data_IF_075103336665
#
_entry.id   IF_075103336665
#
_cell.length_a   1.000
_cell.length_b   1.000
_cell.length_c   1.000
_cell.angle_alpha   90.00
_cell.angle_beta   90.00
_cell.angle_gamma   90.00
#
_symmetry.space_group_name_H-M   'P 1'
#
loop_
_entity.id
_entity.type
_entity.pdbx_description
1 polymer ?
#
# COMPACT_ATOMS: atom_id res chain seq x y z
N UNK A 1 -26.13 -26.11 -0.54
CA UNK A 1 -24.46 -25.75 -0.08
C UNK A 1 -23.69 -24.31 -0.93
N UNK A 2 -23.96 -23.54 0.44
CA UNK A 2 -22.86 -21.77 -0.47
C UNK A 2 -21.62 -22.79 -0.66
N UNK A 3 -21.21 -22.04 -1.35
CA UNK A 3 -19.36 -22.59 -1.96
C UNK A 3 -19.03 -21.14 -1.71
N UNK A 4 -18.48 -20.99 -0.12
CA UNK A 4 -17.27 -19.49 -0.24
C UNK A 4 -16.01 -19.73 -0.68
N UNK A 5 -15.60 -19.67 -1.74
CA UNK A 5 -14.55 -19.46 -2.08
C UNK A 5 -13.72 -18.89 -1.43
N UNK A 6 -13.00 -19.07 -0.65
CA UNK A 6 -12.02 -18.41 0.05
C UNK A 6 -10.69 -17.64 -1.08
N UNK A 7 -11.67 -16.58 -1.31
CA UNK A 7 -10.18 -15.74 -2.54
C UNK A 7 -9.21 -15.43 -1.87
N UNK A 8 -8.03 -16.38 -1.87
CA UNK A 8 -6.84 -16.30 -2.07
C UNK A 8 -6.45 -15.60 -2.95
N UNK A 9 -6.25 -13.98 -3.21
CA UNK A 9 -5.09 -13.13 -3.96
C UNK A 9 -4.36 -13.13 -3.28
N UNK A 10 -2.81 -12.73 -3.39
CA UNK A 10 -1.88 -12.86 -2.86
C UNK A 10 -1.43 -11.57 -3.48
N UNK A 11 -2.44 -10.18 -2.74
CA UNK A 11 -1.96 -9.06 -3.78
C UNK A 11 -0.56 -8.76 -3.03
N UNK A 12 1.01 -8.90 -3.49
CA UNK A 12 1.93 -8.59 -3.16
C UNK A 12 2.11 -7.28 -2.96
N UNK A 13 1.61 -6.23 -2.32
CA UNK A 13 1.97 -4.82 -2.08
C UNK A 13 3.64 -4.72 -1.95
N UNK A 14 4.72 -4.61 -2.79
CA UNK A 14 5.63 -4.76 -2.66
C UNK A 14 6.25 -4.51 -1.36
N UNK A 15 7.09 -4.67 -1.02
CA UNK A 15 7.98 -5.07 0.47
C UNK A 15 8.99 -3.72 0.24
N UNK A 16 9.01 -3.11 1.08
CA UNK A 16 10.09 -1.98 1.13
C UNK A 16 11.47 -2.30 -0.17
N UNK A 17 12.15 -1.64 -1.12
CA UNK A 17 12.95 -2.13 -1.93
C UNK A 17 14.42 -0.77 -2.10
N UNK A 18 15.20 -1.10 -1.97
CA UNK A 18 16.00 -0.09 -2.13
C UNK A 18 16.04 0.46 -3.51
N UNK A 19 16.17 2.31 -3.73
CA UNK A 19 15.90 2.93 -4.65
C UNK A 19 14.29 3.17 -5.32
N UNK A 20 13.93 2.25 -4.49
CA UNK A 20 12.22 3.20 -4.91
C UNK A 20 11.72 3.58 -4.02
N UNK A 21 11.94 3.29 -2.49
CA UNK A 21 11.63 3.89 -0.93
C UNK A 21 12.92 4.25 -0.13
N UNK A 22 13.85 4.12 -0.29
CA UNK A 22 14.93 4.17 0.55
C UNK A 22 16.34 3.90 -0.73
N UNK A 23 16.99 5.08 -0.60
CA UNK A 23 18.76 5.05 -0.66
C UNK A 23 19.34 4.99 0.44
N UNK A 24 20.39 3.56 0.62
CA UNK A 24 21.48 3.53 1.75
C UNK A 24 22.30 4.22 1.18
N UNK A 25 23.17 5.53 2.02
CA UNK A 25 24.47 5.57 2.04
C UNK A 25 25.62 4.83 2.31
N UNK A 26 25.64 3.58 1.60
CA UNK A 26 26.19 2.36 1.97
C UNK A 26 28.41 3.58 2.59
N UNK A 27 28.00 3.35 3.84
CA UNK A 27 29.28 3.80 4.46
C UNK A 27 29.78 2.60 5.82
N UNK A 28 31.12 1.91 5.76
CA UNK A 28 31.41 1.93 7.23
C UNK A 28 31.60 2.88 7.83
N UNK A 29 30.52 2.67 9.37
CA UNK A 29 30.43 3.61 10.36
C UNK A 29 31.88 3.36 11.59
N UNK A 30 32.52 4.73 11.63
CA UNK A 30 34.03 4.21 11.56
C UNK A 30 33.95 5.04 12.95
N UNK A 31 34.17 4.79 14.28
CA UNK A 31 34.48 5.46 14.99
C UNK A 31 36.04 6.51 15.42
N UNK A 32 36.35 7.24 15.29
CA UNK A 32 37.30 7.72 15.19
C UNK A 32 37.53 7.79 16.42
N UNK A 33 39.39 8.12 17.01
CA UNK A 33 39.82 8.12 18.31
C UNK A 33 39.40 9.32 19.39
N UNK A 34 38.22 9.22 20.41
CA UNK A 34 37.12 9.97 21.57
C UNK A 34 36.40 10.41 20.27
N UNK A 35 36.21 9.78 19.28
CA UNK A 35 34.16 9.86 18.67
C UNK A 35 33.42 9.16 19.75
N UNK A 36 32.48 9.41 19.96
CA UNK A 36 31.43 8.90 21.13
C UNK A 36 30.13 8.34 20.17
N UNK A 37 29.93 8.70 18.64
CA UNK A 37 28.87 9.60 17.85
C UNK A 37 29.30 8.97 16.58
N UNK A 38 28.46 8.56 15.74
CA UNK A 38 28.71 8.27 14.16
C UNK A 38 27.53 8.26 13.66
N UNK A 39 26.97 8.33 12.82
CA UNK A 39 25.55 8.27 12.11
C UNK A 39 25.76 7.73 10.73
N UNK A 40 24.94 6.84 10.25
CA UNK A 40 24.49 6.43 8.83
C UNK A 40 23.12 7.14 8.71
N UNK A 41 23.67 7.80 7.33
CA UNK A 41 22.39 7.94 7.04
C UNK A 41 21.40 7.29 5.85
N UNK A 42 20.17 7.19 6.04
CA UNK A 42 19.07 6.41 5.06
C UNK A 42 18.79 7.70 4.48
N UNK A 43 18.25 7.93 3.31
CA UNK A 43 17.26 8.73 2.33
C UNK A 43 16.26 8.00 2.37
N UNK A 44 14.77 8.74 2.68
CA UNK A 44 13.59 8.17 2.47
C UNK A 44 13.28 8.54 0.98
N UNK A 45 12.99 8.02 0.13
CA UNK A 45 11.87 8.52 -1.27
C UNK A 45 10.52 9.18 -1.28
N UNK A 46 10.17 9.94 -1.67
CA UNK A 46 9.17 10.10 -1.47
C UNK A 46 8.91 10.23 -2.75
N UNK A 47 7.24 10.01 -3.14
CA UNK A 47 6.89 9.86 -4.70
C UNK A 47 5.07 9.96 -4.29
N UNK A 48 4.38 9.77 -5.89
CA UNK A 48 2.77 9.81 -5.33
C UNK A 48 2.17 8.61 -5.59
N UNK A 49 2.67 7.95 -5.18
CA UNK A 49 2.35 6.43 -4.68
C UNK A 49 2.05 6.49 -3.37
N UNK A 50 0.08 5.88 -3.09
CA UNK A 50 -0.28 5.49 -1.88
C UNK A 50 0.18 3.92 -1.55
N UNK A 51 0.56 4.10 -0.16
CA UNK A 51 1.39 2.31 0.35
C UNK A 51 1.43 2.32 1.53
N UNK A 52 1.18 1.26 2.10
CA UNK A 52 1.07 0.79 3.94
C UNK A 52 1.89 1.03 4.53
N UNK A 53 2.03 1.37 5.81
CA UNK A 53 3.22 1.61 6.41
C UNK A 53 4.28 0.33 6.34
N UNK A 54 5.59 0.25 5.72
CA UNK A 54 6.81 -0.37 5.87
C UNK A 54 7.33 -0.30 6.76
N UNK A 55 8.02 -1.11 6.48
CA UNK A 55 9.48 -1.50 7.80
C UNK A 55 10.29 -2.05 7.43
N UNK A 56 11.64 -2.00 7.96
CA UNK A 56 12.70 -2.36 7.59
C UNK A 56 13.76 -2.03 9.05
N UNK A 57 14.75 -3.14 8.62
CA UNK A 57 15.95 -3.01 10.16
C UNK A 57 17.09 -3.17 9.85
N UNK A 58 17.78 -2.08 10.68
CA UNK A 58 19.07 -2.10 10.85
C UNK A 58 20.01 -2.84 12.01
N UNK A 59 20.87 -3.44 11.13
CA UNK A 59 21.51 -4.54 12.40
C UNK A 59 22.69 -3.51 12.89
N UNK A 60 23.33 -3.17 13.57
CA UNK A 60 24.95 -3.24 13.99
C UNK A 60 25.61 -4.17 14.49
N UNK A 61 26.56 -4.44 13.70
CA UNK A 61 27.59 -5.56 13.22
C UNK A 61 28.60 -5.09 14.43
N UNK A 62 29.34 -6.63 14.81
CA UNK A 62 30.65 -5.92 15.76
C UNK A 62 31.69 -5.62 14.80
N UNK A 63 33.03 -4.81 15.13
CA UNK A 63 33.86 -4.57 14.67
C UNK A 63 34.59 -5.71 13.71
N UNK A 64 34.95 -5.52 12.95
CA UNK A 64 35.70 -6.37 12.16
C UNK A 64 37.06 -6.84 12.38
N UNK A 65 37.78 -5.94 13.26
CA UNK A 65 38.90 -6.31 13.77
C UNK A 65 38.98 -5.28 15.14
N UNK A 66 40.01 -6.28 15.83
CA UNK A 66 39.97 -5.70 17.73
C UNK A 66 38.66 -5.79 18.52
N UNK A 67 39.20 -5.90 19.74
CA UNK A 67 38.06 -5.57 20.50
C UNK A 67 36.89 -6.42 20.82
N UNK A 68 36.57 -7.03 19.29
CA UNK A 68 35.28 -7.55 19.50
C UNK A 68 35.06 -8.57 20.80
N UNK A 69 35.22 -9.17 21.18
CA UNK A 69 34.82 -9.79 22.80
C UNK A 69 34.58 -8.98 23.66
N UNK A 70 34.89 -7.46 23.84
CA UNK A 70 35.18 -6.54 24.21
C UNK A 70 34.03 -5.48 24.35
N UNK A 71 33.33 -5.43 23.19
CA UNK A 71 32.52 -4.69 22.95
C UNK A 71 31.07 -5.22 22.87
N UNK A 72 30.02 -4.46 23.74
CA UNK A 72 29.29 -5.22 23.77
C UNK A 72 28.02 -4.56 22.88
N UNK A 73 27.09 -4.55 21.95
CA UNK A 73 26.17 -4.15 21.21
C UNK A 73 25.33 -4.07 22.17
N UNK A 74 24.00 -3.17 22.41
CA UNK A 74 22.90 -3.19 23.20
C UNK A 74 22.29 -1.54 23.25
N UNK A 75 21.15 -1.27 22.43
CA UNK A 75 20.52 -2.63 21.14
C UNK A 75 21.36 -2.37 19.98
N UNK A 76 21.61 -4.17 19.14
CA UNK A 76 22.24 -3.93 17.98
C UNK A 76 21.46 -4.22 16.93
N UNK A 77 20.03 -4.07 17.17
CA UNK A 77 18.84 -3.48 15.86
C UNK A 77 18.20 -2.69 16.03
N UNK A 78 18.21 -2.23 15.30
CA UNK A 78 16.72 -0.81 15.62
C UNK A 78 15.84 -1.51 13.82
N UNK A 79 14.40 -0.84 14.49
CA UNK A 79 13.62 -1.06 13.12
C UNK A 79 13.40 0.77 12.27
N UNK A 80 12.94 1.05 11.69
CA UNK A 80 12.54 1.89 11.13
C UNK A 80 11.23 1.26 10.20
N UNK A 81 9.97 2.67 10.53
CA UNK A 81 8.75 2.54 9.52
C UNK A 81 8.81 3.58 8.77
N UNK A 82 8.55 3.44 7.56
CA UNK A 82 8.29 4.38 6.72
C UNK A 82 6.56 4.47 6.77
N UNK A 83 6.04 5.75 6.97
CA UNK A 83 4.78 5.85 6.89
C UNK A 83 4.46 6.60 5.69
N UNK A 84 3.57 6.55 4.56
CA UNK A 84 3.04 7.54 3.65
C UNK A 84 2.40 8.60 4.47
N UNK A 85 2.33 9.69 3.70
CA UNK A 85 1.24 11.02 3.86
C UNK A 85 0.67 11.53 2.81
N UNK A 86 0.26 10.12 1.88
CA UNK A 86 -0.90 10.71 1.17
C UNK A 86 -2.17 9.62 1.28
N UNK A 87 -3.38 10.00 0.74
CA UNK A 87 -4.51 9.97 1.08
C UNK A 87 -5.71 10.01 -0.33
N UNK A 88 -5.93 8.50 -0.84
CA UNK A 88 -7.11 8.80 -1.53
C UNK A 88 -8.51 8.40 -1.42
N UNK A 89 -8.99 9.56 -2.31
CA UNK A 89 -10.40 9.20 -2.26
C UNK A 89 -11.15 8.19 -3.46
N UNK A 90 -12.20 7.40 -3.14
CA UNK A 90 -12.57 6.34 -3.67
C UNK A 90 -13.96 7.22 -4.25
N UNK A 91 -14.52 7.16 -5.45
CA UNK A 91 -15.95 7.09 -5.19
C UNK A 91 -16.84 7.07 -7.00
N UNK A 92 -17.64 6.74 -7.15
CA UNK A 92 -18.69 6.75 -8.43
C UNK A 92 -18.15 7.68 -9.29
N UNK A 93 -18.17 7.67 -10.60
CA UNK A 93 -17.71 8.64 -11.61
C UNK A 93 -19.33 9.22 -11.67
N UNK A 94 -20.42 8.98 -11.61
CA UNK A 94 -21.57 9.54 -12.10
C UNK A 94 -22.54 9.80 -10.86
N UNK A 95 -23.00 10.84 -10.58
CA UNK A 95 -24.07 10.48 -9.16
C UNK A 95 -25.43 10.21 -9.62
N UNK A 96 -25.57 9.97 -11.04
CA UNK A 96 -26.76 9.61 -11.48
C UNK A 96 -26.43 9.00 -12.96
N UNK A 97 -27.22 8.50 -13.68
CA UNK A 97 -27.80 7.93 -15.07
C UNK A 97 -28.94 7.78 -15.55
N UNK A 98 -29.16 8.45 -16.62
CA UNK A 98 -30.69 8.31 -17.27
C UNK A 98 -30.27 7.32 -18.42
N UNK A 99 -31.20 6.20 -18.87
CA UNK A 99 -30.95 5.28 -19.65
C UNK A 99 -32.11 4.83 -20.31
N UNK A 100 -32.70 4.72 -21.47
CA UNK A 100 -33.53 4.19 -22.22
C UNK A 100 -33.51 2.57 -22.31
N UNK A 101 -34.93 2.15 -22.29
CA UNK A 101 -35.44 0.91 -22.20
C UNK A 101 -34.47 0.08 -23.64
N UNK A 102 -33.75 -1.02 -23.58
CA UNK A 102 -33.11 -1.72 -24.18
C UNK A 102 -31.66 -1.46 -24.49
N UNK A 103 -31.51 -0.18 -23.62
CA UNK A 103 -29.58 0.19 -23.35
C UNK A 103 -29.00 -0.49 -22.52
N UNK A 104 -27.47 -0.37 -22.15
CA UNK A 104 -26.68 -0.80 -21.32
C UNK A 104 -25.66 0.37 -20.96
N UNK A 105 -25.59 -0.35 -19.58
CA UNK A 105 -25.07 0.92 -18.73
C UNK A 105 -23.94 0.21 -18.10
N UNK A 106 -22.87 1.10 -18.00
CA UNK A 106 -21.31 0.83 -17.54
C UNK A 106 -21.20 1.18 -16.18
N UNK A 107 -21.25 1.09 -15.20
CA UNK A 107 -21.13 2.09 -13.35
C UNK A 107 -19.53 1.78 -13.11
N UNK A 108 -19.10 2.66 -13.22
CA UNK A 108 -17.42 2.72 -12.64
C UNK A 108 -17.05 3.93 -11.62
N UNK A 109 -16.30 3.10 -10.43
CA UNK A 109 -15.75 3.66 -9.92
C UNK A 109 -14.61 3.93 -9.29
N UNK A 110 -13.70 5.62 -9.37
CA UNK A 110 -12.58 5.80 -9.85
C UNK A 110 -11.96 5.99 -8.24
N UNK A 111 -10.58 6.14 -8.13
CA UNK A 111 -9.88 6.64 -7.22
C UNK A 111 -9.57 7.81 -8.29
N UNK A 112 -9.55 8.71 -7.00
CA UNK A 112 -8.91 10.27 -7.55
C UNK A 112 -7.08 10.10 -6.74
N UNK A 113 -6.06 10.83 -7.58
CA UNK A 113 -4.90 11.29 -7.28
C UNK A 113 -4.60 11.19 -5.79
N UNK A 114 -3.58 10.78 -5.49
CA UNK A 114 -2.70 9.82 -5.99
C UNK A 114 -2.67 8.33 -6.49
N UNK A 115 -2.09 7.97 -7.20
CA UNK A 115 -2.14 6.96 -7.40
C UNK A 115 -1.81 5.75 -6.35
N UNK A 116 -2.60 4.67 -6.49
CA UNK A 116 -2.15 3.59 -5.77
C UNK A 116 -1.10 2.49 -5.55
N UNK A 117 -0.46 2.22 -5.12
CA UNK A 117 0.84 1.24 -5.24
C UNK A 117 0.26 0.00 -5.36
N UNK A 118 -1.26 -0.42 -4.69
CA UNK A 118 -1.20 -1.92 -4.27
C UNK A 118 -3.06 -1.67 -4.27
N UNK A 119 -3.41 -3.00 -5.27
CA UNK A 119 -4.32 -3.67 -5.73
C UNK A 119 -5.41 -3.43 -4.63
N UNK A 120 -6.38 -2.64 -4.56
CA UNK A 120 -8.17 -2.86 -3.26
C UNK A 120 -9.03 -2.79 -4.20
N UNK A 121 -9.74 -3.69 -3.12
CA UNK A 121 -10.98 -4.11 -3.69
C UNK A 121 -12.41 -3.39 -2.84
N UNK A 122 -12.90 -2.88 -3.59
CA UNK A 122 -14.46 -2.65 -3.32
C UNK A 122 -15.92 -3.01 -3.73
N UNK A 123 -16.40 -3.52 -2.79
CA UNK A 123 -18.15 -4.26 -3.41
C UNK A 123 -18.84 -3.19 -3.85
N UNK A 124 -19.65 -3.41 -4.73
CA UNK A 124 -21.39 -2.91 -4.98
C UNK A 124 -22.38 -3.27 -4.69
N UNK A 125 -22.94 -2.67 -4.23
CA UNK A 125 -24.65 -2.53 -3.65
C UNK A 125 -25.65 -2.40 -4.37
N UNK A 126 -26.82 -3.37 -4.86
CA UNK A 126 -27.76 -2.32 -5.70
C UNK A 126 -29.33 -1.96 -5.03
N UNK A 127 -29.56 -1.48 -4.49
CA UNK A 127 -31.27 -0.64 -3.86
C UNK A 127 -32.08 -0.09 -5.10
N UNK A 128 -32.87 -1.19 -5.40
CA UNK A 128 -34.03 -1.05 -6.74
C UNK A 128 -35.17 -0.24 -5.41
N UNK A 129 -35.42 1.33 -5.69
CA UNK A 129 -36.40 1.79 -5.30
C UNK A 129 -37.15 2.16 -6.78
N UNK A 130 -38.84 1.38 -7.52
CA UNK A 130 -39.80 1.93 -7.98
C UNK A 130 -40.58 3.22 -7.20
N UNK A 131 -40.84 4.22 -7.86
CA UNK A 131 -42.10 5.17 -7.62
C UNK A 131 -43.36 4.11 -7.40
N UNK A 132 -44.10 3.74 -6.42
CA UNK A 132 -44.54 2.36 -6.50
C UNK A 132 -45.83 2.01 -6.88
N UNK A 133 -45.50 1.21 -7.69
CA UNK A 133 -46.17 0.04 -8.14
C UNK A 133 -45.98 -1.33 -7.56
N UNK A 134 -46.65 -1.88 -6.16
CA UNK A 134 -46.65 -2.77 -5.25
C UNK A 134 -45.87 -4.23 -5.99
N UNK A 135 -44.57 -4.32 -5.94
CA UNK A 135 -43.62 -4.76 -6.54
C UNK A 135 -42.72 -5.22 -5.69
N UNK A 136 -42.39 -6.44 -4.65
CA UNK A 136 -41.26 -6.92 -3.85
C UNK A 136 -39.91 -6.70 -4.03
N UNK A 137 -39.57 -5.27 -2.68
CA UNK A 137 -37.93 -5.97 -3.13
C UNK A 137 -37.03 -6.85 -3.01
N UNK A 138 -35.97 -6.93 -4.45
CA UNK A 138 -34.77 -8.30 -4.14
C UNK A 138 -33.94 -7.60 -4.45
N UNK A 139 -32.86 -7.53 -3.45
CA UNK A 139 -31.72 -6.78 -3.06
C UNK A 139 -30.60 -7.99 -4.07
N UNK A 140 -29.86 -7.64 -4.73
CA UNK A 140 -28.93 -8.49 -5.43
C UNK A 140 -27.52 -8.06 -5.53
N UNK A 141 -26.74 -8.35 -4.21
CA UNK A 141 -25.30 -8.09 -3.80
C UNK A 141 -24.37 -8.74 -5.23
N UNK A 142 -23.61 -8.02 -6.04
CA UNK A 142 -22.38 -8.31 -7.07
C UNK A 142 -21.10 -7.55 -6.75
N UNK A 143 -20.54 -8.31 -6.50
CA UNK A 143 -18.96 -8.03 -6.29
C UNK A 143 -17.85 -7.78 -7.48
N UNK A 144 -17.73 -6.65 -7.99
CA UNK A 144 -16.85 -6.16 -9.26
C UNK A 144 -15.41 -5.73 -8.53
N UNK A 145 -14.74 -6.32 -9.42
CA UNK A 145 -13.29 -6.55 -8.80
C UNK A 145 -12.69 -4.66 -9.28
N UNK A 146 -12.24 -3.87 -9.12
CA UNK A 146 -11.71 -3.07 -9.88
C UNK A 146 -9.82 -3.41 -9.58
N UNK A 147 -9.51 -4.69 -10.68
CA UNK A 147 -8.35 -4.46 -10.66
C UNK A 147 -7.62 -3.00 -11.68
N UNK A 148 -6.71 -2.63 -10.83
CA UNK A 148 -6.06 -1.25 -11.47
C UNK A 148 -4.87 -2.33 -11.87
N UNK A 149 -4.83 -1.40 -13.36
CA UNK A 149 -3.56 -2.29 -14.14
C UNK A 149 -2.43 -1.67 -13.67
N UNK A 150 -1.76 -2.49 -13.27
CA UNK A 150 -0.74 -2.26 -12.88
C UNK A 150 0.14 -1.81 -14.50
N UNK A 151 0.38 -0.57 -14.91
CA UNK A 151 1.81 0.19 -15.27
C UNK A 151 2.71 0.24 -14.67
N UNK A 152 3.53 -0.60 -14.16
CA UNK A 152 4.96 0.13 -14.39
C UNK A 152 5.43 1.70 -14.32
N UNK A 153 4.68 2.15 -13.19
CA UNK A 153 5.37 3.51 -13.44
C UNK A 153 6.53 3.76 -13.59
N UNK A 154 7.52 3.68 -14.85
CA UNK A 154 8.85 3.99 -14.87
C UNK A 154 9.04 5.13 -14.27
#
# INVERSE_FOLDING_TARGET
>A
MLLNLPYMSSSFCPFIVQGRDYTLNDRAVNFGACSKKECLTVDIIDDDLIEDTETFTITLQPPSQDFTERIILSPNVTTVAIEDEHDATVGLEEMSYEVNEGDSIEVCARVTSPSISCPISYGFSLTISTAPINAGFNVVYTSLRIKQVSTQCT
#
